data_IF_799537647449
#
_entry.id   IF_799537647449
#
_cell.length_a   1.000
_cell.length_b   1.000
_cell.length_c   1.000
_cell.angle_alpha   90.00
_cell.angle_beta   90.00
_cell.angle_gamma   90.00
#
_symmetry.space_group_name_H-M   'P 1'
#
loop_
_entity.id
_entity.type
_entity.pdbx_description
1 polymer ?
#
# COMPACT_ATOMS: atom_id res chain seq x y z
N UNK A 1 17.25 -27.72 -4.77
CA UNK A 1 17.09 -27.61 -3.31
C UNK A 1 15.70 -27.36 -2.49
N UNK A 2 14.90 -25.98 -3.63
CA UNK A 2 13.59 -25.54 -3.13
C UNK A 2 12.60 -27.20 -2.91
N UNK A 3 12.40 -27.78 -4.17
CA UNK A 3 11.48 -28.90 -4.31
C UNK A 3 11.90 -30.02 -3.64
N UNK A 4 12.87 -30.28 -3.01
CA UNK A 4 13.33 -31.41 -2.17
C UNK A 4 12.75 -31.26 -0.66
N UNK A 5 13.04 -29.27 -0.27
CA UNK A 5 12.68 -29.37 0.97
C UNK A 5 10.89 -29.11 1.14
N UNK A 6 10.47 -28.68 -0.01
CA UNK A 6 8.89 -28.44 -0.53
C UNK A 6 8.58 -30.04 0.16
N UNK A 7 9.30 -30.93 -0.84
CA UNK A 7 8.64 -32.50 -0.44
C UNK A 7 8.43 -33.20 0.84
N UNK A 8 9.59 -32.38 1.48
CA UNK A 8 9.89 -33.20 2.59
C UNK A 8 9.17 -32.48 3.85
N UNK A 9 8.53 -31.12 3.70
CA UNK A 9 7.44 -30.82 4.69
C UNK A 9 5.98 -30.87 4.37
N UNK A 10 5.87 -30.30 2.85
CA UNK A 10 4.12 -30.71 2.56
C UNK A 10 3.35 -29.30 2.94
N UNK A 11 4.27 -28.22 2.95
CA UNK A 11 3.34 -27.05 3.71
C UNK A 11 2.12 -26.70 3.01
N UNK A 12 1.52 -26.11 3.25
CA UNK A 12 0.10 -26.18 2.71
C UNK A 12 -0.39 -24.13 3.71
N UNK A 13 -1.16 -23.80 3.06
CA UNK A 13 -1.90 -22.42 3.56
C UNK A 13 -3.79 -22.40 3.25
N UNK A 14 -4.36 -23.43 4.45
CA UNK A 14 -5.58 -22.40 4.21
C UNK A 14 -5.70 -21.16 4.88
N UNK A 15 -7.26 -20.67 4.54
CA UNK A 15 -7.23 -19.32 5.17
C UNK A 15 -8.60 -18.77 5.16
N UNK A 16 -9.13 -17.54 5.02
CA UNK A 16 -10.48 -17.03 4.54
C UNK A 16 -9.84 -15.91 4.07
N UNK A 17 -10.98 -15.29 3.48
CA UNK A 17 -11.46 -13.99 3.15
C UNK A 17 -13.17 -13.82 3.54
N UNK A 18 -13.33 -12.35 3.30
CA UNK A 18 -14.28 -12.01 3.99
C UNK A 18 -14.51 -12.20 5.66
N UNK A 19 -13.66 -12.06 6.31
CA UNK A 19 -14.25 -12.03 7.84
C UNK A 19 -14.88 -11.08 8.25
N UNK A 20 -14.53 -9.11 8.20
CA UNK A 20 -15.04 -8.18 7.87
C UNK A 20 -16.87 -8.15 7.89
N UNK A 21 -17.04 -8.74 6.53
CA UNK A 21 -18.16 -8.66 6.21
C UNK A 21 -18.79 -10.04 6.57
N UNK A 22 -18.25 -10.95 6.61
CA UNK A 22 -18.91 -12.28 8.28
C UNK A 22 -19.73 -11.95 9.73
N UNK A 23 -18.37 -10.82 9.86
CA UNK A 23 -19.04 -9.92 11.27
C UNK A 23 -20.21 -9.05 11.51
N UNK A 24 -20.52 -8.25 9.95
CA UNK A 24 -21.13 -7.63 9.82
C UNK A 24 -22.78 -8.57 9.62
N UNK A 25 -22.79 -9.52 9.03
CA UNK A 25 -23.69 -10.56 8.34
C UNK A 25 -24.17 -10.87 9.84
N UNK A 26 -23.12 -11.26 10.65
CA UNK A 26 -23.69 -11.53 12.28
C UNK A 26 -24.19 -10.79 12.82
N UNK A 27 -24.18 -9.33 12.78
CA UNK A 27 -24.61 -7.90 13.14
C UNK A 27 -23.55 -7.56 14.45
N UNK A 28 -22.38 -8.31 14.37
CA UNK A 28 -21.44 -8.08 14.93
C UNK A 28 -20.50 -6.94 14.38
N UNK A 29 -20.42 -5.93 14.91
CA UNK A 29 -19.03 -4.86 15.11
C UNK A 29 -17.85 -5.31 15.06
N UNK A 30 -17.11 -4.71 13.79
CA UNK A 30 -15.72 -5.37 13.93
C UNK A 30 -14.77 -4.26 14.66
N UNK A 31 -13.74 -4.92 15.60
CA UNK A 31 -13.48 -4.06 16.45
C UNK A 31 -13.99 -3.81 18.04
N UNK A 32 -14.97 -4.97 18.24
CA UNK A 32 -15.10 -4.82 19.61
C UNK A 32 -14.44 -5.97 20.18
N UNK A 33 -14.92 -6.59 21.53
CA UNK A 33 -14.44 -7.87 21.71
C UNK A 33 -15.26 -8.61 21.98
N UNK A 34 -16.67 -8.71 21.68
CA UNK A 34 -17.73 -9.88 20.93
C UNK A 34 -17.47 -10.11 19.93
N UNK A 35 -16.83 -9.02 18.74
CA UNK A 35 -16.46 -9.58 17.51
C UNK A 35 -15.31 -10.61 17.42
N UNK A 36 -14.26 -10.15 18.28
CA UNK A 36 -13.40 -10.60 18.79
C UNK A 36 -13.33 -12.30 19.38
N UNK A 37 -13.79 -12.03 20.14
CA UNK A 37 -14.11 -13.90 20.25
C UNK A 37 -14.73 -14.46 19.25
N UNK A 38 -15.62 -14.46 18.90
CA UNK A 38 -16.52 -14.78 18.06
C UNK A 38 -15.27 -15.34 16.37
N UNK A 39 -14.58 -14.36 16.08
CA UNK A 39 -13.63 -14.76 15.07
C UNK A 39 -12.55 -15.35 15.77
N UNK A 40 -11.91 -15.83 17.00
CA UNK A 40 -11.31 -16.35 17.56
C UNK A 40 -11.68 -18.06 17.71
N UNK A 41 -13.40 -17.45 18.11
CA UNK A 41 -13.83 -19.41 17.73
C UNK A 41 -13.73 -19.94 15.96
N UNK A 42 -14.32 -18.89 15.40
CA UNK A 42 -14.26 -19.66 13.72
C UNK A 42 -12.92 -20.27 13.66
N UNK A 43 -12.24 -18.97 13.77
CA UNK A 43 -10.34 -19.77 13.90
C UNK A 43 -9.73 -20.75 14.66
N UNK A 44 -10.62 -21.22 15.69
CA UNK A 44 -10.22 -21.98 16.16
C UNK A 44 -10.92 -23.32 15.63
N UNK A 45 -11.85 -23.47 15.61
CA UNK A 45 -12.59 -23.93 14.70
C UNK A 45 -12.01 -24.67 13.24
N UNK A 46 -11.66 -23.90 12.20
CA UNK A 46 -10.64 -23.83 11.17
C UNK A 46 -9.75 -24.97 11.21
N UNK A 47 -8.96 -24.23 12.70
CA UNK A 47 -7.52 -25.16 13.02
C UNK A 47 -7.48 -25.96 13.16
N UNK A 48 -8.53 -26.35 14.14
CA UNK A 48 -8.86 -28.36 14.65
C UNK A 48 -9.43 -29.16 13.54
N UNK A 49 -9.72 -28.32 12.60
CA UNK A 49 -10.79 -29.31 11.34
C UNK A 49 -9.42 -29.72 10.65
N UNK A 50 -8.82 -28.50 9.97
CA UNK A 50 -7.55 -28.26 8.96
C UNK A 50 -6.74 -29.07 9.46
N UNK A 51 -5.89 -29.38 10.60
CA UNK A 51 -5.15 -30.40 11.33
C UNK A 51 -6.16 -32.21 11.08
N UNK A 52 -7.07 -31.62 12.00
CA UNK A 52 -7.78 -33.35 11.58
C UNK A 52 -7.58 -33.86 10.11
N UNK A 53 -8.08 -33.21 8.83
CA UNK A 53 -7.94 -33.55 8.13
C UNK A 53 -6.55 -33.77 7.59
N UNK A 54 -5.23 -33.28 8.34
CA UNK A 54 -3.85 -33.53 7.98
C UNK A 54 -3.24 -34.63 8.18
N UNK A 55 -4.25 -34.73 9.37
CA UNK A 55 -3.96 -36.55 10.26
C UNK A 55 -4.46 -37.80 9.46
N UNK A 56 -5.96 -37.20 8.77
CA UNK A 56 -6.87 -38.03 8.22
C UNK A 56 -5.72 -38.46 6.60
N UNK A 57 -5.62 -37.69 6.27
CA UNK A 57 -4.46 -38.07 5.08
C UNK A 57 -3.10 -38.33 5.25
N UNK A 58 -2.38 -38.25 6.52
CA UNK A 58 -1.38 -38.94 7.06
C UNK A 58 -2.09 -40.76 7.14
N UNK A 59 -2.95 -40.88 7.67
CA UNK A 59 -3.45 -42.44 7.38
C UNK A 59 -3.37 -42.88 6.38
N UNK A 60 -3.78 -42.51 5.41
CA UNK A 60 -3.79 -42.75 3.95
C UNK A 60 -3.00 -42.95 3.10
N UNK A 61 -1.90 -41.88 3.11
CA UNK A 61 -0.57 -41.28 2.84
C UNK A 61 0.47 -41.03 3.04
N UNK A 62 0.36 -41.34 4.72
CA UNK A 62 1.74 -41.23 5.36
C UNK A 62 2.05 -39.53 5.67
N UNK A 63 2.44 -39.79 7.18
CA UNK A 63 2.99 -38.35 7.67
C UNK A 63 3.87 -37.47 6.83
N UNK A 64 4.25 -36.26 6.56
CA UNK A 64 5.15 -35.94 5.83
C UNK A 64 6.59 -36.29 6.34
N UNK A 65 7.79 -36.00 5.46
CA UNK A 65 8.88 -36.88 5.32
C UNK A 65 9.77 -36.77 7.14
N UNK A 66 9.59 -35.43 7.44
CA UNK A 66 10.38 -35.04 8.65
C UNK A 66 9.69 -34.75 10.11
N UNK A 67 8.67 -35.65 10.45
CA UNK A 67 7.46 -35.76 11.16
C UNK A 67 8.45 -35.91 12.67
N UNK A 68 8.38 -35.56 13.18
CA UNK A 68 8.88 -36.10 15.10
C UNK A 68 7.93 -35.22 16.03
N UNK A 69 7.27 -36.09 16.57
CA UNK A 69 6.60 -35.77 17.77
C UNK A 69 6.87 -34.91 18.56
N UNK A 70 8.22 -35.70 19.35
CA UNK A 70 9.34 -35.25 20.58
C UNK A 70 9.88 -33.60 19.94
N UNK A 71 9.95 -33.35 18.99
CA UNK A 71 10.45 -32.31 18.16
C UNK A 71 9.58 -30.85 18.40
N UNK A 72 8.16 -31.48 18.62
CA UNK A 72 6.90 -30.28 18.54
C UNK A 72 5.99 -30.27 20.20
N UNK A 73 6.81 -30.67 21.03
CA UNK A 73 6.26 -31.43 22.37
C UNK A 73 6.49 -29.71 23.02
N UNK A 74 7.13 -28.87 22.59
CA UNK A 74 6.97 -27.56 23.27
C UNK A 74 6.43 -26.41 22.90
N UNK A 75 6.04 -26.90 21.09
CA UNK A 75 5.62 -26.08 20.29
C UNK A 75 4.07 -25.43 20.68
N UNK A 76 4.45 -24.15 20.98
CA UNK A 76 3.13 -23.17 21.80
C UNK A 76 1.74 -23.51 20.95
N UNK A 77 1.88 -23.80 19.42
CA UNK A 77 0.45 -23.96 18.56
C UNK A 77 0.14 -25.71 19.02
N UNK A 78 0.91 -26.66 18.72
CA UNK A 78 0.53 -28.07 19.03
C UNK A 78 0.09 -27.97 20.39
N UNK A 79 0.49 -27.66 21.44
CA UNK A 79 -0.16 -27.60 22.76
C UNK A 79 -1.49 -26.74 23.12
N UNK A 80 -1.71 -25.89 22.40
CA UNK A 80 -2.75 -25.11 22.18
C UNK A 80 -4.10 -26.34 21.38
N UNK A 81 -3.77 -27.19 19.96
CA UNK A 81 -4.38 -28.04 20.12
C UNK A 81 -4.83 -28.79 20.98
N UNK A 82 -3.24 -29.64 21.43
CA UNK A 82 -3.69 -30.69 22.32
C UNK A 82 -4.52 -30.01 23.32
N UNK A 83 -4.64 -29.33 24.37
CA UNK A 83 -5.44 -28.38 25.35
C UNK A 83 -6.72 -28.74 24.65
N UNK A 84 -7.00 -28.03 23.15
CA UNK A 84 -8.31 -27.99 22.53
C UNK A 84 -9.00 -29.09 22.50
N UNK A 85 -8.15 -30.07 22.08
CA UNK A 85 -8.86 -31.18 21.48
C UNK A 85 -7.74 -32.66 22.15
N UNK A 86 -7.53 -33.07 22.69
CA UNK A 86 -6.85 -34.12 23.12
C UNK A 86 -6.50 -35.42 22.28
N UNK A 87 -8.12 -35.83 21.60
CA UNK A 87 -8.34 -36.96 20.79
C UNK A 87 -7.34 -36.86 19.74
N UNK A 88 -7.64 -35.47 18.66
CA UNK A 88 -7.09 -35.25 17.46
C UNK A 88 -5.24 -35.10 18.11
N UNK A 89 -4.80 -34.45 19.36
CA UNK A 89 -3.72 -34.80 19.40
C UNK A 89 -2.93 -36.27 19.71
N UNK A 90 -3.49 -37.18 20.62
CA UNK A 90 -3.13 -38.32 20.17
C UNK A 90 -3.27 -39.47 18.93
N UNK A 91 -3.83 -38.99 18.07
CA UNK A 91 -4.10 -39.06 16.76
C UNK A 91 -3.29 -38.68 15.77
N UNK A 92 -2.42 -37.71 16.09
CA UNK A 92 -1.88 -36.84 15.22
C UNK A 92 -0.20 -37.61 16.09
N UNK A 93 -0.21 -37.69 17.03
CA UNK A 93 1.04 -38.50 17.71
C UNK A 93 1.42 -39.98 16.89
N UNK A 94 -0.08 -40.82 16.88
CA UNK A 94 0.27 -42.19 16.68
C UNK A 94 0.24 -42.11 15.34
N UNK A 95 -0.74 -41.06 13.92
CA UNK A 95 -0.48 -41.25 12.61
C UNK A 95 0.32 -40.33 12.05
N UNK A 96 1.27 -39.37 12.52
CA UNK A 96 1.47 -37.73 12.37
C UNK A 96 0.28 -37.37 11.53
N UNK A 97 0.77 -35.90 10.79
CA UNK A 97 0.08 -35.28 9.76
C UNK A 97 0.62 -35.15 8.71
N UNK A 98 0.06 -34.87 7.94
CA UNK A 98 0.59 -35.13 6.20
C UNK A 98 1.14 -33.50 5.96
N UNK A 99 1.16 -32.65 6.65
CA UNK A 99 1.56 -31.43 6.28
C UNK A 99 1.91 -31.07 7.68
N UNK A 100 3.25 -30.20 7.65
CA UNK A 100 4.08 -29.56 8.44
C UNK A 100 3.56 -28.27 9.01
N UNK A 101 2.43 -27.85 8.10
CA UNK A 101 2.17 -26.69 8.85
C UNK A 101 0.60 -26.41 7.39
N UNK A 102 -0.79 -25.94 8.40
CA UNK A 102 -2.06 -25.85 7.36
C UNK A 102 -2.54 -24.50 7.51
N UNK A 103 -2.41 -23.69 7.57
CA UNK A 103 -2.96 -22.40 8.03
C UNK A 103 -2.34 -21.08 7.96
N UNK A 104 -2.65 -20.00 7.24
CA UNK A 104 -2.33 -18.96 6.71
C UNK A 104 -3.81 -17.80 6.83
N UNK A 105 -3.16 -16.57 7.23
CA UNK A 105 -4.00 -15.38 6.27
C UNK A 105 -3.32 -14.60 5.53
N UNK A 106 -3.76 -15.33 3.93
CA UNK A 106 -2.82 -14.21 3.12
C UNK A 106 -3.85 -12.79 2.71
N UNK A 107 -3.22 -12.37 2.19
CA UNK A 107 -3.50 -10.98 1.51
C UNK A 107 -5.04 -10.99 0.77
N UNK A 108 -5.20 -11.42 -0.12
CA UNK A 108 -6.46 -12.38 -0.98
C UNK A 108 -7.09 -11.00 -1.47
N UNK A 109 -6.28 -9.99 -2.21
CA UNK A 109 -7.13 -8.82 -2.61
C UNK A 109 -8.10 -9.27 -3.48
N UNK A 110 -6.76 -10.20 -4.61
CA UNK A 110 -7.48 -10.31 -6.24
C UNK A 110 -8.81 -11.61 -5.68
N UNK A 111 -8.53 -12.14 -5.03
CA UNK A 111 -9.81 -13.14 -4.70
C UNK A 111 -11.46 -12.37 -4.08
N UNK A 112 -10.97 -11.41 -2.80
CA UNK A 112 -11.73 -10.50 -2.39
C UNK A 112 -12.97 -9.62 -3.89
N UNK A 113 -11.86 -8.89 -4.77
CA UNK A 113 -12.48 -8.08 -5.26
C UNK A 113 -13.31 -8.96 -6.30
N UNK A 114 -12.99 -10.60 -6.56
CA UNK A 114 -13.85 -11.34 -7.43
C UNK A 114 -14.87 -11.68 -6.93
N UNK A 115 -15.29 -12.08 -5.44
CA UNK A 115 -15.92 -12.53 -4.61
C UNK A 115 -16.76 -11.30 -3.86
N UNK A 116 -16.28 -10.04 -4.14
CA UNK A 116 -17.28 -8.62 -4.06
C UNK A 116 -16.96 -8.35 -1.94
N UNK A 117 -16.27 -9.04 -1.54
CA UNK A 117 -16.16 -8.71 -0.19
C UNK A 117 -14.72 -8.04 0.34
N UNK A 118 -14.47 -7.73 1.98
CA UNK A 118 -13.41 -7.87 2.38
C UNK A 118 -12.18 -9.03 2.18
N UNK A 119 -11.55 -8.08 2.50
CA UNK A 119 -9.71 -9.19 2.38
C UNK A 119 -9.31 -10.04 3.51
N UNK A 120 -9.76 -10.86 3.49
CA UNK A 120 -8.38 -11.54 4.47
C UNK A 120 -9.30 -11.31 6.08
N UNK A 121 -8.51 -11.14 6.92
CA UNK A 121 -9.28 -10.65 7.62
C UNK A 121 -9.22 -9.23 7.94
N UNK A 122 -9.41 -8.44 7.16
CA UNK A 122 -9.62 -7.25 7.08
C UNK A 122 -11.01 -6.31 7.05
N UNK A 123 -10.96 -5.48 8.23
CA UNK A 123 -12.58 -4.69 8.21
C UNK A 123 -12.81 -4.22 6.56
N UNK A 124 -13.95 -3.89 6.25
CA UNK A 124 -14.20 -3.17 4.88
C UNK A 124 -13.35 -1.92 4.90
N UNK A 125 -12.96 -1.22 4.21
CA UNK A 125 -12.76 -0.44 3.53
C UNK A 125 -13.22 0.95 3.74
N UNK A 126 -14.08 0.94 3.11
CA UNK A 126 -15.22 1.80 3.06
C UNK A 126 -16.95 1.23 2.42
N UNK A 127 -18.04 1.36 3.55
CA UNK A 127 -18.96 0.97 3.37
C UNK A 127 -19.70 1.78 2.00
N UNK A 128 -19.35 2.52 2.04
CA UNK A 128 -19.56 4.13 0.65
C UNK A 128 -18.70 4.74 0.59
N UNK A 129 -18.47 4.95 -0.90
CA UNK A 129 -17.85 6.48 -1.28
C UNK A 129 -17.91 6.36 -2.70
N UNK A 130 -17.15 7.55 -2.93
CA UNK A 130 -18.02 8.44 -4.28
C UNK A 130 -17.02 8.06 -4.98
N UNK A 131 -16.80 7.92 -6.39
CA UNK A 131 -16.40 7.79 -7.75
C UNK A 131 -16.95 8.89 -8.70
N UNK A 132 -15.75 8.96 -9.45
CA UNK A 132 -15.94 9.98 -10.35
C UNK A 132 -15.55 9.47 -11.55
N UNK A 133 -16.67 9.98 -12.68
CA UNK A 133 -16.44 8.98 -13.93
C UNK A 133 -16.35 10.22 -15.32
N UNK A 134 -15.31 10.67 -16.06
CA UNK A 134 -15.19 11.34 -17.17
C UNK A 134 -16.64 11.39 -18.18
N UNK A 135 -17.33 12.65 -18.44
CA UNK A 135 -18.37 12.52 -19.00
C UNK A 135 -18.43 13.61 -20.09
N UNK A 136 -19.19 13.52 -21.42
CA UNK A 136 -18.97 14.09 -22.63
C UNK A 136 -20.37 15.21 -21.75
N UNK A 137 -19.95 16.17 -21.58
CA UNK A 137 -20.74 17.61 -21.22
C UNK A 137 -22.07 18.00 -22.50
N UNK A 138 -22.05 17.42 -23.37
CA UNK A 138 -22.71 17.77 -24.61
C UNK A 138 -23.86 16.53 -24.83
N UNK A 139 -23.36 15.67 -23.83
CA UNK A 139 -24.40 14.46 -24.06
C UNK A 139 -25.54 14.94 -22.76
N UNK A 140 -27.24 15.05 -23.55
CA UNK A 140 -28.05 15.89 -22.65
C UNK A 140 -28.39 14.50 -21.92
N UNK A 141 -28.36 12.96 -21.52
CA UNK A 141 -28.26 12.10 -19.91
C UNK A 141 -27.37 12.45 -19.38
N UNK A 142 -26.21 13.10 -19.29
CA UNK A 142 -25.29 13.29 -18.57
C UNK A 142 -25.28 14.49 -17.49
N UNK A 143 -25.14 14.29 -16.33
CA UNK A 143 -25.09 14.98 -15.12
C UNK A 143 -23.49 15.47 -15.19
N UNK A 144 -23.33 16.36 -15.33
CA UNK A 144 -22.28 17.30 -14.50
C UNK A 144 -21.68 17.84 -13.15
N UNK A 145 -21.31 17.34 -12.25
CA UNK A 145 -21.02 17.64 -11.02
C UNK A 145 -20.25 18.42 -10.64
N UNK A 146 -18.89 18.24 -11.33
CA UNK A 146 -17.27 18.47 -11.35
C UNK A 146 -17.09 18.97 -12.83
N UNK A 147 -16.00 20.19 -12.80
CA UNK A 147 -15.22 20.27 -14.02
C UNK A 147 -14.10 20.52 -13.53
N UNK A 148 -13.11 20.00 -13.74
CA UNK A 148 -11.34 20.36 -13.65
C UNK A 148 -11.05 21.35 -13.97
N UNK A 149 -9.54 21.66 -13.89
CA UNK A 149 -9.24 23.10 -14.23
C UNK A 149 -8.76 22.99 -15.75
N UNK A 150 -8.89 21.55 -16.42
CA UNK A 150 -8.73 21.10 -17.89
C UNK A 150 -9.45 21.08 -18.70
N UNK A 151 -11.07 21.81 -18.06
CA UNK A 151 -12.08 21.71 -18.79
C UNK A 151 -12.83 20.60 -19.00
N UNK A 152 -12.43 19.18 -18.44
CA UNK A 152 -12.98 18.34 -18.66
C UNK A 152 -14.29 18.32 -17.27
N UNK A 153 -15.61 17.68 -18.11
CA UNK A 153 -16.72 17.45 -16.93
C UNK A 153 -16.53 16.19 -16.03
N UNK A 154 -16.79 15.89 -15.21
CA UNK A 154 -17.37 14.63 -14.36
C UNK A 154 -18.35 14.75 -13.91
N UNK A 155 -19.05 13.04 -13.61
CA UNK A 155 -20.36 12.84 -12.70
C UNK A 155 -19.47 11.94 -11.60
N UNK A 156 -20.15 12.32 -10.77
CA UNK A 156 -20.05 11.78 -9.53
C UNK A 156 -21.00 10.81 -9.26
N UNK A 157 -20.69 10.02 -8.46
CA UNK A 157 -21.53 8.80 -8.29
C UNK A 157 -20.82 8.06 -6.86
N UNK A 158 -22.39 7.20 -6.09
CA UNK A 158 -22.26 6.83 -5.09
C UNK A 158 -22.06 5.32 -5.42
N UNK A 159 -21.05 4.55 -4.79
CA UNK A 159 -20.62 3.36 -4.67
C UNK A 159 -20.95 2.55 -3.20
N UNK A 160 -22.09 1.74 -3.11
CA UNK A 160 -21.68 0.94 -2.36
C UNK A 160 -20.96 -0.23 -2.28
N UNK A 161 -20.59 -0.42 -1.01
CA UNK A 161 -20.18 -2.11 -0.91
C UNK A 161 -21.12 -2.84 -0.99
N UNK A 162 -20.29 -4.10 -1.50
CA UNK A 162 -21.30 -4.49 -2.10
C UNK A 162 -22.22 -5.30 -1.00
N UNK A 163 -21.97 -5.96 0.30
CA UNK A 163 -22.70 -6.51 0.94
C UNK A 163 -23.13 -5.42 2.16
N UNK A 164 -22.69 -4.34 2.21
CA UNK A 164 -23.55 -3.32 2.11
C UNK A 164 -25.02 -2.90 1.85
N UNK A 165 -24.81 -3.22 0.25
CA UNK A 165 -26.39 -3.13 -0.56
C UNK A 165 -26.81 -4.46 0.16
N UNK A 166 -26.39 -5.61 0.34
CA UNK A 166 -27.30 -6.65 1.14
C UNK A 166 -28.18 -6.48 1.74
N UNK A 167 -27.17 -5.91 3.10
CA UNK A 167 -27.64 -5.07 4.12
C UNK A 167 -28.55 -4.11 4.16
N UNK A 168 -28.33 -3.52 3.58
CA UNK A 168 -29.66 -2.16 2.64
C UNK A 168 -31.03 -2.87 2.08
N UNK A 169 -31.12 -3.78 1.27
CA UNK A 169 -31.88 -4.29 0.73
C UNK A 169 -32.52 -5.45 2.33
N UNK A 170 -32.04 -6.40 2.99
CA UNK A 170 -32.52 -7.14 3.94
C UNK A 170 -33.21 -6.00 5.10
N UNK A 171 -32.76 -5.02 5.06
CA UNK A 171 -33.47 -3.81 6.28
C UNK A 171 -34.59 -3.15 5.70
N UNK A 172 -34.65 -3.48 4.54
CA UNK A 172 -35.59 -2.44 3.47
C UNK A 172 -35.41 -0.96 2.65
N UNK A 173 -33.95 -0.93 3.23
CA UNK A 173 -33.50 0.14 2.01
C UNK A 173 -32.93 -0.15 0.34
N UNK A 174 -33.73 1.19 0.01
CA UNK A 174 -33.32 0.74 -1.81
C UNK A 174 -32.43 0.88 -2.17
N UNK A 175 -31.05 0.44 -2.46
CA UNK A 175 -29.96 0.50 -3.26
C UNK A 175 -29.77 1.07 -3.89
N UNK A 176 -30.81 1.28 -4.76
CA UNK A 176 -30.93 2.47 -6.42
C UNK A 176 -31.35 3.99 -6.15
N UNK A 177 -32.17 3.59 -4.70
CA UNK A 177 -32.22 5.43 -4.63
C UNK A 177 -30.92 6.41 -4.70
N UNK A 178 -31.35 7.47 -5.13
CA UNK A 178 -30.29 8.58 -4.79
C UNK A 178 -30.15 8.85 -3.24
N UNK A 179 -29.23 8.78 -2.58
CA UNK A 179 -29.14 9.21 -1.29
C UNK A 179 -28.43 10.58 -1.22
N UNK A 180 -28.70 11.84 -0.20
CA UNK A 180 -27.98 12.70 0.23
C UNK A 180 -26.77 11.85 0.75
N UNK A 181 -25.99 13.25 1.44
CA UNK A 181 -24.76 12.50 2.21
C UNK A 181 -25.61 12.37 3.48
N UNK A 182 -26.27 13.05 4.25
CA UNK A 182 -26.60 13.10 5.60
C UNK A 182 -27.82 11.58 5.20
N UNK A 183 -28.19 11.57 4.54
CA UNK A 183 -29.41 9.92 4.22
C UNK A 183 -27.94 8.82 4.76
N UNK A 184 -27.08 8.95 3.63
CA UNK A 184 -25.87 7.77 3.67
C UNK A 184 -25.08 7.67 5.12
N UNK A 185 -24.87 8.76 5.43
CA UNK A 185 -24.28 8.57 7.21
C UNK A 185 -25.38 8.11 8.40
N UNK A 186 -26.54 8.79 8.14
CA UNK A 186 -27.73 7.83 8.67
C UNK A 186 -27.83 6.38 8.64
N UNK A 187 -27.63 6.30 7.35
CA UNK A 187 -27.39 4.44 6.73
C UNK A 187 -26.43 3.31 7.85
N UNK A 188 -25.32 4.10 7.34
CA UNK A 188 -24.09 4.02 7.95
C UNK A 188 -23.99 3.89 9.57
N UNK A 189 -24.53 4.76 10.13
CA UNK A 189 -24.61 4.62 11.27
C UNK A 189 -25.60 3.52 12.22
N UNK A 190 -26.63 2.96 11.59
CA UNK A 190 -27.66 2.03 11.91
C UNK A 190 -26.87 0.88 11.13
N UNK A 191 -25.85 0.02 10.44
CA UNK A 191 -25.64 -1.11 10.13
C UNK A 191 -24.28 -1.05 11.11
N UNK A 192 -23.78 -2.76 11.10
CA UNK A 192 -22.63 -3.08 11.50
C UNK A 192 -21.37 -2.97 11.38
N UNK A 193 -21.16 -1.62 9.85
CA UNK A 193 -20.19 -1.18 9.85
C UNK A 193 -20.03 0.13 9.87
N UNK A 194 -20.65 0.56 10.88
CA UNK A 194 -20.57 2.11 11.67
C UNK A 194 -19.63 1.71 12.72
N UNK A 195 -18.06 2.88 12.54
CA UNK A 195 -17.27 2.28 13.57
C UNK A 195 -16.52 1.16 13.31
N UNK A 196 -16.69 0.27 12.22
CA UNK A 196 -16.23 -0.90 11.81
C UNK A 196 -15.08 -0.70 10.30
N UNK A 197 -14.73 0.23 9.70
CA UNK A 197 -13.70 0.77 8.67
C UNK A 197 -12.32 0.82 8.89
N UNK A 198 -11.35 0.44 7.65
CA UNK A 198 -10.35 0.56 7.91
C UNK A 198 -9.38 1.22 9.02
N UNK A 199 -10.39 2.70 8.33
CA UNK A 199 -9.87 4.58 8.78
C UNK A 199 -10.50 4.55 10.49
N UNK A 200 -11.58 3.79 11.08
CA UNK A 200 -12.17 4.36 12.00
C UNK A 200 -12.57 3.49 12.78
N UNK A 201 -11.77 1.78 13.09
CA UNK A 201 -11.90 0.74 14.07
C UNK A 201 -11.03 1.35 15.18
N UNK A 202 -11.21 1.04 16.10
CA UNK A 202 -10.52 0.82 17.17
C UNK A 202 -8.97 -0.30 16.90
N UNK A 203 -7.74 0.55 16.64
CA UNK A 203 -6.68 0.12 16.02
C UNK A 203 -6.25 -0.85 17.13
N UNK A 204 -6.59 -0.89 17.82
CA UNK A 204 -5.63 -1.80 19.61
C UNK A 204 -6.69 -2.69 19.48
N UNK A 205 -7.75 -2.54 19.41
CA UNK A 205 -8.28 -3.83 19.57
C UNK A 205 -8.05 -4.80 18.04
N UNK A 206 -8.02 -4.12 17.31
CA UNK A 206 -7.40 -4.50 15.69
C UNK A 206 -6.74 -5.46 15.77
N UNK A 207 -5.64 -5.17 16.42
CA UNK A 207 -4.42 -5.53 16.84
C UNK A 207 -4.56 -6.88 17.90
N UNK A 208 -5.24 -6.61 18.90
CA UNK A 208 -5.39 -7.85 19.94
C UNK A 208 -6.87 -8.86 19.03
N UNK A 209 -7.52 -8.29 18.27
CA UNK A 209 -8.06 -9.78 17.52
C UNK A 209 -7.27 -10.00 15.99
N UNK A 210 -6.25 -9.92 15.91
CA UNK A 210 -5.06 -10.12 15.38
C UNK A 210 -4.49 -11.32 15.74
N UNK A 211 -3.76 -11.03 17.50
CA UNK A 211 -3.01 -11.57 18.34
C UNK A 211 -4.17 -13.12 18.65
N UNK A 212 -5.30 -12.85 18.43
CA UNK A 212 -6.41 -13.78 19.10
C UNK A 212 -6.57 -14.73 17.71
N UNK A 213 -6.81 -14.73 16.34
CA UNK A 213 -6.65 -15.20 15.52
C UNK A 213 -5.05 -15.98 15.23
N UNK A 214 -4.32 -15.10 15.49
CA UNK A 214 -2.85 -15.74 15.31
C UNK A 214 -2.81 -16.90 16.38
N UNK A 215 -3.25 -17.46 18.03
CA UNK A 215 -3.33 -18.88 18.29
C UNK A 215 -3.41 -19.52 17.42
N UNK A 216 -4.74 -19.55 16.52
CA UNK A 216 -4.93 -20.88 16.23
C UNK A 216 -4.59 -20.35 14.43
N UNK A 217 -3.47 -19.97 14.12
CA UNK A 217 -2.85 -19.45 12.88
C UNK A 217 -1.32 -20.23 12.69
N UNK A 218 -0.89 -21.17 12.18
CA UNK A 218 0.61 -21.83 12.55
C UNK A 218 1.67 -21.07 11.49
N UNK A 219 1.12 -20.49 10.38
CA UNK A 219 2.07 -19.28 9.81
C UNK A 219 1.77 -17.83 10.01
N UNK A 220 1.75 -17.10 9.16
CA UNK A 220 1.98 -15.37 9.56
C UNK A 220 0.62 -15.51 8.72
N UNK A 221 -0.18 -13.82 9.50
CA UNK A 221 -1.44 -13.31 8.85
C UNK A 221 -1.14 -11.70 8.48
N UNK A 222 -1.39 -11.65 7.20
CA UNK A 222 -1.10 -10.67 6.75
C UNK A 222 -2.64 -9.59 7.21
N UNK A 223 -2.16 -8.52 7.92
CA UNK A 223 -3.30 -7.74 8.19
C UNK A 223 -2.76 -5.84 7.52
N UNK A 224 -3.23 -4.63 8.05
CA UNK A 224 -2.78 -3.66 7.73
C UNK A 224 -3.27 -2.77 8.45
N UNK A 225 -2.41 -2.30 9.32
CA UNK A 225 -3.31 -1.10 9.97
C UNK A 225 -3.35 0.04 9.72
N UNK A 226 -4.50 0.88 8.96
CA UNK A 226 -4.46 1.80 8.34
C UNK A 226 -4.81 3.44 9.29
N UNK A 227 -3.76 4.38 9.24
CA UNK A 227 -4.01 5.55 9.93
C UNK A 227 -4.00 6.92 9.47
N UNK A 228 -4.96 7.24 9.74
CA UNK A 228 -4.67 9.00 9.31
C UNK A 228 -3.47 9.39 9.40
N UNK A 229 -3.27 10.62 8.63
CA UNK A 229 -1.87 11.46 8.76
C UNK A 229 -1.33 11.95 9.81
N UNK A 230 -2.08 12.24 10.37
CA UNK A 230 -2.34 13.35 11.85
C UNK A 230 -1.92 12.42 12.77
N UNK A 231 -2.01 10.67 12.78
CA UNK A 231 -1.76 10.45 13.76
C UNK A 231 -0.20 10.28 14.55
N UNK A 232 0.17 10.25 15.72
CA UNK A 232 1.37 10.64 16.47
C UNK A 232 2.54 9.21 16.55
N UNK A 233 3.51 9.15 16.60
CA UNK A 233 4.64 8.25 16.62
C UNK A 233 4.36 7.43 17.87
N UNK A 234 4.03 8.25 18.81
CA UNK A 234 3.37 7.11 20.13
C UNK A 234 2.20 6.39 20.01
N UNK A 235 1.45 6.52 19.20
CA UNK A 235 0.12 5.95 18.79
C UNK A 235 1.16 4.32 18.02
N UNK A 236 1.71 4.77 16.80
CA UNK A 236 2.46 3.56 16.14
C UNK A 236 3.84 2.80 17.05
N UNK A 237 3.36 3.58 17.95
CA UNK A 237 5.04 2.67 18.60
C UNK A 237 4.08 1.91 19.73
N UNK A 238 2.99 2.28 20.52
CA UNK A 238 1.95 1.38 21.31
C UNK A 238 1.21 0.15 20.11
N UNK A 239 1.26 0.29 19.00
CA UNK A 239 0.31 -0.45 18.21
C UNK A 239 1.28 -2.04 18.12
N UNK A 240 2.82 -1.11 17.68
CA UNK A 240 3.88 -2.47 17.92
C UNK A 240 4.08 -3.17 19.15
N UNK A 241 3.82 -2.30 20.24
CA UNK A 241 4.38 -3.12 21.72
C UNK A 241 3.20 -4.16 21.72
N UNK A 242 1.62 -3.26 21.41
CA UNK A 242 0.45 -4.36 21.49
C UNK A 242 0.25 -5.53 20.87
N UNK A 243 0.60 -5.01 19.36
CA UNK A 243 1.31 -6.76 18.44
C UNK A 243 1.69 -8.08 19.16
N UNK A 244 3.34 -7.34 19.77
CA UNK A 244 4.23 -8.41 20.80
C UNK A 244 2.93 -9.00 21.44
N UNK A 245 2.90 -7.83 22.36
CA UNK A 245 1.96 -8.69 23.57
C UNK A 245 0.96 -9.90 23.82
N UNK A 246 0.19 -9.03 22.47
CA UNK A 246 -1.12 -10.25 21.91
C UNK A 246 -0.13 -11.33 21.04
N UNK A 247 0.91 -11.67 20.74
CA UNK A 247 1.63 -12.67 20.40
C UNK A 247 1.48 -12.57 18.68
N UNK A 248 1.34 -11.36 17.94
CA UNK A 248 1.45 -11.33 16.36
C UNK A 248 2.55 -11.79 16.20
N UNK A 249 2.82 -12.77 14.71
CA UNK A 249 4.24 -12.87 14.35
C UNK A 249 4.18 -11.95 13.21
N UNK A 250 3.93 -10.84 12.88
CA UNK A 250 3.46 -9.73 12.35
C UNK A 250 2.61 -8.76 12.51
N UNK A 251 3.75 -7.87 12.23
CA UNK A 251 2.35 -6.30 12.16
C UNK A 251 2.89 -5.00 10.89
N UNK A 252 1.66 -4.82 10.21
CA UNK A 252 1.87 -3.67 9.17
C UNK A 252 1.07 -2.61 9.20
N UNK A 253 1.38 -1.11 9.58
CA UNK A 253 1.38 -0.43 9.96
C UNK A 253 1.29 0.69 8.44
N UNK A 254 0.35 1.18 8.02
CA UNK A 254 0.16 2.70 6.67
C UNK A 254 -0.25 3.40 7.82
N UNK A 255 0.55 4.36 7.11
CA UNK A 255 -0.13 5.69 7.54
C UNK A 255 -0.29 6.32 6.11
N UNK A 256 -1.53 7.49 6.28
CA UNK A 256 -2.16 8.10 4.75
C UNK A 256 -0.70 9.51 4.69
N UNK A 257 -0.42 9.05 3.53
CA UNK A 257 0.69 9.92 2.82
C UNK A 257 1.94 9.24 3.01
N UNK A 258 2.13 8.45 3.87
CA UNK A 258 3.50 8.01 3.94
C UNK A 258 4.07 7.32 2.50
N UNK A 259 3.06 6.90 1.28
CA UNK A 259 3.17 6.67 -0.06
C UNK A 259 2.28 7.44 -0.70
N UNK A 260 3.19 8.00 -1.90
CA UNK A 260 2.53 8.56 -2.73
C UNK A 260 1.35 7.74 -3.71
N UNK A 261 0.45 8.01 -4.07
CA UNK A 261 -0.43 7.52 -5.36
C UNK A 261 -1.31 5.72 -4.87
N UNK A 262 -1.05 5.51 -3.24
CA UNK A 262 -1.99 4.49 -2.91
C UNK A 262 -3.61 4.65 -3.03
N UNK A 263 -3.61 5.82 -1.71
CA UNK A 263 -5.44 5.44 -1.61
C UNK A 263 -5.61 7.18 -1.54
N UNK A 264 -7.27 7.31 -2.24
CA UNK A 264 -7.56 8.54 -2.18
C UNK A 264 -8.57 8.74 -0.99
N UNK A 265 -8.43 9.96 -0.22
CA UNK A 265 -9.27 9.83 0.66
C UNK A 265 -10.69 10.32 0.47
N UNK A 266 -11.61 9.86 0.98
CA UNK A 266 -13.21 10.80 0.35
C UNK A 266 -13.61 11.98 1.50
N UNK A 267 -12.49 12.02 2.75
CA UNK A 267 -12.53 13.11 3.43
C UNK A 267 -12.27 14.12 2.32
N UNK A 268 -13.11 15.50 2.65
CA UNK A 268 -12.30 16.87 2.48
C UNK A 268 -11.04 17.03 3.20
N UNK A 269 -9.62 16.76 2.52
CA UNK A 269 -9.03 16.85 3.78
C UNK A 269 -9.31 18.40 3.82
N UNK A 270 -9.04 18.59 4.99
CA UNK A 270 -8.92 19.88 5.60
C UNK A 270 -7.87 20.07 5.02
N UNK A 271 -8.07 21.54 4.10
CA UNK A 271 -6.31 21.60 3.53
C UNK A 271 -5.67 21.93 3.90
N UNK A 272 -4.61 21.18 3.90
CA UNK A 272 -3.06 21.27 4.17
C UNK A 272 -3.19 22.45 4.11
N UNK A 273 -2.82 23.35 4.87
CA UNK A 273 -2.37 24.64 4.79
C UNK A 273 -1.21 24.61 4.35
N UNK A 274 -0.72 24.61 2.78
CA UNK A 274 0.62 24.22 2.04
C UNK A 274 0.58 26.08 2.64
N UNK A 275 1.90 25.83 3.29
CA UNK A 275 2.50 27.25 3.42
C UNK A 275 2.43 27.48 1.86
N UNK A 276 1.58 28.62 1.66
CA UNK A 276 1.49 29.41 0.39
C UNK A 276 2.72 29.96 0.54
N UNK A 277 3.85 29.53 -0.36
CA UNK A 277 4.77 29.90 -0.93
C UNK A 277 4.30 31.12 -1.50
N UNK A 278 4.53 32.39 -1.53
CA UNK A 278 4.51 33.65 -1.71
C UNK A 278 3.97 33.38 -3.64
N UNK A 279 2.51 34.09 -3.88
CA UNK A 279 2.65 33.86 -4.95
C UNK A 279 3.44 34.24 -6.24
N UNK A 280 4.36 33.17 -6.96
CA UNK A 280 5.30 33.42 -7.63
C UNK A 280 4.66 33.62 -8.81
N UNK A 281 5.21 35.27 -9.26
CA UNK A 281 4.54 35.76 -10.23
C UNK A 281 5.56 35.17 -11.15
N UNK A 282 5.13 34.84 -12.67
CA UNK A 282 5.81 34.02 -13.55
C UNK A 282 6.82 35.44 -14.08
N UNK A 283 8.32 35.04 -13.83
CA UNK A 283 9.07 35.73 -14.42
C UNK A 283 8.76 36.34 -15.43
N UNK A 284 8.54 37.67 -16.22
CA UNK A 284 8.67 38.27 -17.05
C UNK A 284 9.93 38.54 -18.66
N UNK A 285 11.00 37.83 -17.96
CA UNK A 285 12.21 37.51 -18.28
C UNK A 285 12.97 36.11 -17.50
N UNK A 286 13.26 34.65 -18.60
CA UNK A 286 14.16 33.76 -18.16
C UNK A 286 14.94 34.26 -17.01
N UNK A 287 14.87 33.82 -16.37
CA UNK A 287 16.44 33.60 -15.22
C UNK A 287 16.92 33.49 -15.65
N UNK A 288 18.21 33.90 -15.85
CA UNK A 288 19.78 33.38 -16.40
C UNK A 288 20.68 32.49 -15.76
N UNK A 289 20.34 31.20 -15.77
CA UNK A 289 21.46 30.14 -15.09
C UNK A 289 22.75 30.51 -14.62
N UNK A 290 22.54 29.96 -13.08
CA UNK A 290 23.87 30.53 -12.64
C UNK A 290 24.95 28.98 -13.11
N UNK A 291 25.98 29.69 -12.76
CA UNK A 291 27.24 28.44 -12.97
C UNK A 291 26.85 27.21 -12.75
N UNK A 292 27.11 27.40 -10.95
CA UNK A 292 26.48 25.95 -10.28
C UNK A 292 25.23 26.04 -9.80
N UNK A 293 24.13 25.06 -9.77
CA UNK A 293 23.40 24.90 -9.06
C UNK A 293 23.09 23.93 -8.07
N UNK A 294 22.33 24.26 -6.73
CA UNK A 294 22.04 22.83 -5.74
C UNK A 294 21.12 21.85 -6.57
N UNK A 295 21.01 20.87 -6.00
CA UNK A 295 20.87 19.65 -6.79
C UNK A 295 20.08 18.99 -6.26
N UNK A 296 18.97 18.01 -6.14
CA UNK A 296 18.94 17.03 -5.58
C UNK A 296 18.58 15.86 -6.32
N UNK A 297 18.98 14.43 -5.84
CA UNK A 297 19.00 13.31 -6.36
C UNK A 297 17.70 12.35 -6.31
N UNK A 298 16.75 11.99 -7.29
CA UNK A 298 15.72 10.87 -6.89
C UNK A 298 16.21 9.98 -7.57
N UNK A 299 15.77 8.74 -6.99
CA UNK A 299 15.77 7.89 -7.78
C UNK A 299 14.91 6.73 -7.44
N UNK A 300 14.62 6.33 -8.86
CA UNK A 300 12.80 5.81 -9.34
C UNK A 300 12.82 4.39 -10.25
N UNK A 301 12.01 3.43 -10.34
CA UNK A 301 11.81 2.19 -11.00
C UNK A 301 11.09 2.68 -11.84
N UNK A 302 11.21 2.19 -12.98
CA UNK A 302 10.23 2.19 -13.91
C UNK A 302 10.52 0.77 -14.88
N UNK A 303 9.48 -0.29 -15.16
CA UNK A 303 9.63 -1.36 -15.79
C UNK A 303 10.58 -2.70 -15.41
N UNK A 304 10.96 -2.32 -14.47
CA UNK A 304 12.38 -3.32 -13.48
C UNK A 304 13.61 -2.53 -13.83
N UNK A 305 13.65 -1.41 -14.71
CA UNK A 305 14.83 -0.42 -14.98
C UNK A 305 15.07 0.45 -13.53
N UNK A 306 16.21 0.19 -13.51
CA UNK A 306 16.67 1.81 -12.20
C UNK A 306 16.99 2.47 -12.82
N UNK A 307 16.29 4.06 -12.58
CA UNK A 307 16.46 5.28 -12.98
C UNK A 307 17.31 6.21 -12.27
N UNK A 308 17.80 7.28 -12.34
CA UNK A 308 18.19 8.20 -11.69
C UNK A 308 17.81 9.44 -12.11
N UNK A 309 17.73 10.82 -11.52
CA UNK A 309 17.23 12.13 -12.06
C UNK A 309 18.09 13.26 -11.15
N UNK A 310 18.39 14.02 -11.92
CA UNK A 310 19.29 15.20 -11.09
C UNK A 310 18.63 16.51 -11.24
N UNK A 311 17.77 17.08 -9.99
CA UNK A 311 16.97 17.96 -10.58
C UNK A 311 17.74 19.37 -9.54
N UNK A 312 18.31 19.86 -10.56
CA UNK A 312 18.87 21.93 -10.14
C UNK A 312 17.51 22.39 -9.78
N UNK A 313 18.40 23.06 -8.77
CA UNK A 313 17.25 23.82 -7.64
C UNK A 313 18.27 25.31 -8.07
N UNK A 314 17.09 26.36 -8.74
CA UNK A 314 17.23 27.91 -8.33
C UNK A 314 16.34 28.43 -7.03
N UNK A 315 16.86 29.38 -5.88
CA UNK A 315 16.12 29.69 -5.15
C UNK A 315 15.32 28.94 -4.26
N UNK A 316 15.74 27.81 -4.31
CA UNK A 316 14.69 26.34 -3.76
C UNK A 316 13.45 25.64 -4.61
N UNK A 317 13.72 26.26 -6.15
CA UNK A 317 12.99 25.79 -6.48
C UNK A 317 13.40 24.87 -7.87
N UNK A 318 12.87 23.93 -8.30
CA UNK A 318 13.16 23.09 -9.21
C UNK A 318 12.98 24.30 -10.72
N UNK A 319 14.38 24.11 -11.46
CA UNK A 319 15.12 24.91 -12.70
C UNK A 319 15.55 23.56 -13.70
N UNK A 320 16.04 22.57 -13.52
CA UNK A 320 16.38 22.14 -13.94
C UNK A 320 16.31 20.52 -14.18
N UNK A 321 16.38 19.85 -14.83
CA UNK A 321 15.91 18.11 -14.93
C UNK A 321 17.50 17.26 -15.38
N UNK A 322 18.27 16.46 -15.10
CA UNK A 322 18.70 15.40 -16.19
C UNK A 322 18.69 14.03 -15.37
N UNK A 323 17.76 12.91 -16.34
CA UNK A 323 17.46 11.98 -16.15
C UNK A 323 17.64 10.87 -17.29
N UNK A 324 17.84 9.71 -16.69
CA UNK A 324 18.13 8.44 -17.44
C UNK A 324 18.27 7.45 -16.52
N UNK A 325 19.13 5.84 -17.33
CA UNK A 325 19.58 4.61 -16.63
C UNK A 325 20.35 5.22 -15.47
N UNK A 326 20.14 4.26 -14.24
CA UNK A 326 21.28 3.96 -13.46
C UNK A 326 22.05 2.32 -13.63
N UNK A 327 22.65 2.44 -14.47
CA UNK A 327 23.19 1.40 -15.04
C UNK A 327 25.34 1.42 -14.54
N UNK A 328 25.59 0.14 -13.65
CA UNK A 328 26.69 0.05 -13.34
C UNK A 328 27.49 -0.36 -14.60
N UNK A 329 27.21 -0.53 -15.66
CA UNK A 329 28.01 -0.59 -17.06
C UNK A 329 28.14 0.48 -17.92
N UNK A 330 27.00 0.85 -18.15
CA UNK A 330 27.04 2.50 -19.58
C UNK A 330 26.58 3.59 -18.68
N UNK A 331 25.89 3.27 -17.69
CA UNK A 331 24.65 4.31 -17.16
C UNK A 331 25.96 5.42 -15.76
N UNK A 332 25.03 5.75 -14.67
CA UNK A 332 26.03 6.93 -13.55
C UNK A 332 25.58 5.84 -12.49
N UNK A 333 26.69 5.14 -11.98
CA UNK A 333 27.40 4.84 -10.67
C UNK A 333 27.21 5.93 -9.72
N UNK A 334 26.10 5.65 -8.98
CA UNK A 334 25.98 6.77 -7.83
C UNK A 334 25.94 6.14 -6.27
N UNK A 335 26.77 6.19 -5.19
CA UNK A 335 26.47 5.98 -4.33
C UNK A 335 25.07 5.84 -3.71
N UNK A 336 23.84 5.07 -3.20
CA UNK A 336 22.79 5.27 -2.75
C UNK A 336 22.65 6.36 -1.56
N UNK A 337 23.62 6.59 -0.93
CA UNK A 337 23.68 7.45 0.14
C UNK A 337 23.61 8.90 -0.32
N UNK A 338 24.27 9.11 -1.79
CA UNK A 338 24.12 10.62 -2.00
C UNK A 338 22.73 11.30 -2.91
N UNK A 339 21.53 12.14 -1.79
CA UNK A 339 20.61 12.64 -2.16
C UNK A 339 20.60 13.79 -2.54
N UNK A 340 22.00 14.89 -2.43
CA UNK A 340 21.59 16.05 -3.04
C UNK A 340 23.48 16.12 -3.37
N UNK A 341 23.54 17.15 -4.03
CA UNK A 341 24.95 17.65 -4.44
C UNK A 341 25.08 19.17 -5.42
N UNK A 342 25.24 19.40 -5.89
CA UNK A 342 25.43 20.62 -7.15
C UNK A 342 25.41 20.21 -8.77
N UNK A 343 24.83 20.39 -9.77
CA UNK A 343 25.07 21.04 -11.30
C UNK A 343 26.04 21.96 -11.77
N UNK A 344 26.66 21.64 -11.95
CA UNK A 344 28.07 22.77 -12.52
C UNK A 344 28.21 22.93 -14.05
N UNK A 345 27.43 23.79 -14.59
CA UNK A 345 28.02 24.34 -16.10
C UNK A 345 29.02 24.62 -16.10
N UNK A 346 29.80 23.71 -17.41
CA UNK A 346 31.14 24.04 -18.12
C UNK A 346 30.71 24.57 -19.24
N UNK A 347 31.83 25.54 -19.81
CA UNK A 347 31.49 26.03 -21.37
C UNK A 347 33.15 25.67 -21.70
N UNK A 348 33.44 25.20 -22.70
CA UNK A 348 34.46 24.98 -23.24
C UNK A 348 34.58 26.28 -24.07
N UNK A 349 35.93 26.14 -24.73
CA UNK A 349 36.72 27.13 -25.39
C UNK A 349 35.71 27.33 -26.69
N UNK A 350 35.56 26.17 -27.32
CA UNK A 350 34.46 26.52 -28.60
C UNK A 350 33.16 26.91 -28.50
N UNK A 351 32.78 26.78 -27.25
CA UNK A 351 31.26 27.25 -26.44
C UNK A 351 30.19 26.00 -26.21
N UNK A 352 30.82 24.97 -25.93
CA UNK A 352 29.78 23.81 -25.79
C UNK A 352 29.80 23.89 -24.61
N UNK A 353 28.83 23.16 -24.34
CA UNK A 353 28.11 23.01 -22.92
C UNK A 353 28.22 21.81 -22.49
N UNK A 354 28.94 21.62 -21.41
CA UNK A 354 29.08 20.14 -20.42
C UNK A 354 28.20 20.90 -19.09
N UNK A 355 27.87 19.60 -18.53
CA UNK A 355 27.23 19.67 -17.42
C UNK A 355 27.62 18.66 -16.40
N UNK A 356 28.06 19.15 -15.38
CA UNK A 356 28.59 17.82 -14.58
C UNK A 356 27.93 18.04 -13.01
N UNK A 357 27.98 16.47 -12.55
CA UNK A 357 27.10 16.43 -11.18
C UNK A 357 28.05 16.26 -9.97
N UNK A 358 28.04 17.12 -8.63
CA UNK A 358 29.50 17.10 -7.97
C UNK A 358 28.59 16.86 -6.29
N UNK A 359 29.20 15.67 -5.77
CA UNK A 359 28.58 15.72 -4.49
C UNK A 359 29.96 15.43 -3.21
N UNK A 360 29.33 15.61 -2.37
CA UNK A 360 30.32 15.26 -1.40
C UNK A 360 30.28 13.48 -0.78
N UNK A 361 31.43 12.70 -0.38
CA UNK A 361 31.19 11.31 -0.11
C UNK A 361 31.27 10.90 1.73
N UNK A 362 30.81 10.19 2.08
CA UNK A 362 30.76 10.23 3.82
C UNK A 362 31.56 10.55 4.32
N UNK A 363 33.05 10.84 3.66
CA UNK A 363 34.51 11.25 4.55
C UNK A 363 34.62 12.49 4.18
N UNK A 364 34.02 13.21 3.27
CA UNK A 364 34.32 14.88 3.04
C UNK A 364 34.76 14.93 1.73
N UNK A 365 34.86 13.96 1.20
CA UNK A 365 35.65 14.28 -0.03
C UNK A 365 34.72 14.93 -1.24
N UNK A 366 34.96 15.70 -2.31
CA UNK A 366 34.68 15.82 -3.19
C UNK A 366 34.41 14.85 -4.48
N UNK A 367 33.44 14.81 -5.22
CA UNK A 367 33.36 13.81 -6.21
C UNK A 367 32.74 14.39 -7.26
N UNK A 368 33.50 14.06 -8.77
CA UNK A 368 32.34 14.77 -9.56
C UNK A 368 32.47 13.60 -10.78
N UNK A 369 31.32 13.91 -11.21
CA UNK A 369 30.45 12.71 -12.73
C UNK A 369 30.43 13.97 -13.40
N UNK A 370 31.23 13.50 -14.15
CA UNK A 370 31.36 15.00 -15.69
C UNK A 370 30.67 14.34 -16.80
N UNK A 371 30.46 15.51 -17.31
CA UNK A 371 29.40 14.73 -18.79
C UNK A 371 27.75 14.21 -18.54
N UNK A 372 26.94 15.16 -17.36
CA UNK A 372 25.91 14.10 -17.88
C UNK A 372 25.17 14.30 -19.18
N UNK A 373 25.47 14.58 -19.71
CA UNK A 373 24.38 14.79 -21.24
C UNK A 373 25.16 13.79 -22.17
N UNK A 374 26.35 13.57 -21.98
CA UNK A 374 26.84 12.59 -22.81
C UNK A 374 26.61 11.30 -21.95
N UNK A 375 26.45 10.87 -20.77
CA UNK A 375 26.04 9.73 -20.00
C UNK A 375 24.55 8.80 -20.54
N UNK A 376 23.65 9.88 -20.61
CA UNK A 376 21.97 9.59 -20.76
C UNK A 376 22.04 9.72 -22.53
N UNK A 377 20.95 8.41 -22.70
CA UNK A 377 20.43 8.24 -23.62
C UNK A 377 20.34 10.23 -24.33
N UNK A 378 20.06 9.97 -25.56
CA UNK A 378 20.04 11.41 -26.17
C UNK A 378 18.58 11.22 -26.24
N UNK A 379 17.40 10.41 -26.19
CA UNK A 379 16.28 10.89 -26.39
C UNK A 379 15.71 11.38 -24.71
N UNK A 380 16.18 10.56 -23.94
CA UNK A 380 15.84 10.86 -22.33
C UNK A 380 16.39 12.57 -22.18
N UNK A 381 17.83 12.52 -22.52
CA UNK A 381 18.22 13.80 -22.63
C UNK A 381 17.51 15.22 -23.05
N UNK A 382 16.99 14.78 -24.32
CA UNK A 382 15.56 15.51 -25.15
C UNK A 382 14.37 15.47 -24.60
N UNK A 383 13.84 15.09 -23.58
CA UNK A 383 12.92 14.98 -23.14
C UNK A 383 13.24 15.95 -21.75
N UNK A 384 14.33 15.86 -21.02
CA UNK A 384 14.74 16.23 -19.72
C UNK A 384 14.88 17.85 -20.18
N UNK A 385 15.29 18.12 -21.21
CA UNK A 385 15.72 19.37 -21.89
C UNK A 385 14.13 20.27 -21.86
N UNK A 386 13.34 19.95 -22.52
CA UNK A 386 11.87 20.21 -22.82
C UNK A 386 11.23 20.32 -21.23
N UNK A 387 11.57 19.60 -20.65
CA UNK A 387 11.38 19.92 -18.91
C UNK A 387 11.25 20.68 -18.38
N UNK A 388 12.87 21.07 -19.04
CA UNK A 388 13.67 22.01 -17.42
C UNK A 388 13.04 23.45 -18.48
N UNK A 389 13.22 23.34 -20.31
CA UNK A 389 12.79 24.58 -20.86
C UNK A 389 11.45 25.20 -19.82
N UNK A 390 10.60 24.43 -19.49
CA UNK A 390 9.07 24.73 -18.85
C UNK A 390 9.42 25.04 -17.28
N UNK A 391 10.65 24.36 -16.62
CA UNK A 391 10.51 24.73 -15.21
C UNK A 391 11.14 25.55 -14.97
N UNK A 392 12.10 26.64 -16.12
CA UNK A 392 12.78 28.35 -16.11
C UNK A 392 11.93 28.88 -16.09
N UNK A 393 10.23 28.85 -16.60
CA UNK A 393 9.91 30.11 -16.44
C UNK A 393 9.06 30.16 -15.55
N UNK A 394 9.21 28.64 -14.10
CA UNK A 394 8.13 28.77 -12.77
C UNK A 394 7.10 28.35 -13.84
N UNK A 395 6.84 27.19 -14.04
CA UNK A 395 5.57 27.11 -13.95
C UNK A 395 5.08 25.72 -12.70
N UNK A 396 3.81 25.96 -12.66
CA UNK A 396 3.78 25.16 -10.99
C UNK A 396 4.08 24.05 -11.34
N UNK A 397 4.68 23.13 -10.37
CA UNK A 397 5.32 21.62 -10.62
C UNK A 397 4.03 20.67 -10.79
N UNK A 398 2.91 21.11 -10.40
CA UNK A 398 1.84 20.13 -10.93
C UNK A 398 0.99 20.17 -11.96
N UNK A 399 1.22 21.24 -12.24
CA UNK A 399 1.29 22.08 -14.32
C UNK A 399 2.48 20.98 -15.09
N UNK A 400 3.59 21.16 -14.39
CA UNK A 400 4.66 20.33 -15.35
C UNK A 400 4.58 18.99 -15.21
N UNK A 401 4.14 18.22 -14.26
CA UNK A 401 3.84 16.69 -13.91
C UNK A 401 2.17 16.59 -15.10
N UNK A 402 1.38 17.16 -15.08
CA UNK A 402 -0.11 16.84 -15.84
C UNK A 402 0.23 17.02 -17.39
N UNK A 403 1.03 18.13 -17.39
CA UNK A 403 1.90 18.10 -18.97
C UNK A 403 2.43 17.00 -19.60
N UNK A 404 3.67 16.36 -18.55
CA UNK A 404 4.17 15.20 -18.81
C UNK A 404 3.67 14.14 -19.12
N UNK A 405 2.76 13.65 -17.94
CA UNK A 405 1.63 12.75 -17.79
C UNK A 405 0.58 12.80 -19.47
N UNK A 406 0.12 13.63 -19.40
CA UNK A 406 -0.42 13.80 -20.80
C UNK A 406 0.19 13.24 -21.97
N UNK A 407 1.46 13.38 -22.26
CA UNK A 407 2.58 13.32 -23.39
C UNK A 407 2.71 11.50 -23.19
N UNK A 408 2.84 11.20 -22.26
CA UNK A 408 2.87 9.87 -21.94
C UNK A 408 1.57 8.70 -22.28
N UNK A 409 0.58 9.20 -22.57
CA UNK A 409 -0.53 8.57 -22.49
C UNK A 409 -0.59 8.01 -24.51
N UNK A 410 0.34 8.26 -24.91
CA UNK A 410 0.26 8.20 -26.60
C UNK A 410 1.13 7.02 -26.59
N UNK A 411 1.69 6.55 -26.06
CA UNK A 411 2.78 5.50 -25.84
C UNK A 411 2.48 4.46 -25.72
#
# INVERSE_FOLDING_TARGET
KIYKKSGQGRRTGVGITAEGDMLAAMGLRYGTEEATEFSEQVHKTIALEAYRSSVNMAKERGAFAIYDSEREKNNPFINRLKEADPELYEEMKKYGRRNIACLTIAPTGTTSLMTQTTSGIEPVFMPVYKRRRKVNPNDPQTHVDFVDETGDAFEEYIVFHHKFVEWMTVNGYDPTKRYTQEEIDKLVEKSPYYKATSNDVDWLMKVKMQGRIQKWVDHSISVTINLPNDVDEALVNRLYVEAWRSGCKGCTVYRDGSRSGVLLSTKKDKKDKKEELPPCKPPTVVEVRPKVLEAEVVRFQNNKEKWVAFVGLLDGHPYEIFTGLQDDEEGISLPKSVTTGRIIKNIDEEGNKRYDFQFENKRGYKTTIEGLSEKFNKEYWNYAKLISGVLRWRMPIDRVIKLVDSCLLYT
#
